data_IF_023150877519
#
_entry.id   IF_023150877519
#
_cell.length_a   1.000
_cell.length_b   1.000
_cell.length_c   1.000
_cell.angle_alpha   90.00
_cell.angle_beta   90.00
_cell.angle_gamma   90.00
#
_symmetry.space_group_name_H-M   'P 1'
#
loop_
_entity.id
_entity.type
_entity.pdbx_description
1 polymer ?
#
# COMPACT_ATOMS: atom_id res chain seq x y z
N UNK A 1 7.46 -1.17 -1.81
CA UNK A 1 7.83 -1.23 -0.57
C UNK A 1 8.77 -0.63 -0.42
N UNK A 2 10.04 -0.46 -1.17
CA UNK A 2 11.63 0.43 -0.51
C UNK A 2 11.08 1.86 0.74
N UNK A 3 10.10 2.79 0.10
CA UNK A 3 10.06 4.23 0.59
C UNK A 3 9.14 4.21 1.94
N UNK A 4 8.61 2.88 2.45
CA UNK A 4 7.88 2.40 3.67
C UNK A 4 6.68 3.60 3.42
N UNK A 5 5.98 4.09 3.12
CA UNK A 5 4.85 4.96 2.75
C UNK A 5 3.83 4.30 2.56
N UNK A 6 2.25 4.33 3.48
CA UNK A 6 1.61 3.43 2.91
C UNK A 6 0.44 3.87 1.84
N UNK A 7 -0.05 3.44 1.75
CA UNK A 7 -1.03 3.48 0.37
C UNK A 7 -2.76 3.50 -0.18
N UNK A 8 -3.10 4.28 -0.40
CA UNK A 8 -4.53 4.16 -0.75
C UNK A 8 -4.73 3.85 -2.39
N UNK A 9 -5.05 2.63 -2.75
CA UNK A 9 -4.78 2.39 -4.56
C UNK A 9 -5.88 1.91 -5.06
N UNK A 10 -6.48 3.01 -6.33
CA UNK A 10 -7.90 2.65 -7.12
C UNK A 10 -7.23 1.70 -8.26
N UNK A 11 -7.36 0.52 -8.16
CA UNK A 11 -6.84 -0.08 -9.42
C UNK A 11 -8.00 -0.39 -10.82
N UNK A 12 -7.43 0.03 -12.23
CA UNK A 12 -8.17 -0.03 -13.04
C UNK A 12 -8.69 -1.23 -14.07
N UNK A 13 -7.05 -1.97 -14.25
CA UNK A 13 -6.86 -2.96 -15.04
C UNK A 13 -5.43 -3.66 -14.67
N UNK A 14 -5.26 -5.35 -14.92
CA UNK A 14 -4.23 -6.13 -14.82
C UNK A 14 -3.62 -6.12 -13.55
N UNK A 15 -2.31 -6.39 -13.69
CA UNK A 15 -1.32 -6.89 -12.50
C UNK A 15 -1.37 -5.43 -11.43
N UNK A 16 -2.43 -4.38 -11.55
CA UNK A 16 -2.36 -3.19 -10.53
C UNK A 16 -3.34 -4.10 -9.24
N UNK A 17 -4.05 -4.95 -9.32
CA UNK A 17 -5.62 -5.55 -8.81
C UNK A 17 -4.17 -6.94 -7.64
N UNK A 18 -3.61 -7.28 -8.35
CA UNK A 18 -2.69 -8.33 -8.13
C UNK A 18 -1.56 -7.51 -6.81
N UNK A 19 -0.90 -6.46 -7.49
CA UNK A 19 -0.48 -5.55 -6.88
C UNK A 19 -1.25 -5.09 -5.42
N UNK A 20 -2.13 -4.46 -5.45
CA UNK A 20 -3.13 -3.87 -4.55
C UNK A 20 -3.61 -4.91 -3.38
N UNK A 21 -4.05 -5.90 -3.79
CA UNK A 21 -4.12 -7.63 -2.75
C UNK A 21 -3.08 -7.65 -2.02
N UNK A 22 -1.95 -8.07 -2.76
CA UNK A 22 -0.79 -7.93 -1.75
C UNK A 22 -0.21 -6.77 -0.88
N UNK A 23 -0.37 -5.52 -0.98
CA UNK A 23 -0.87 -4.34 -0.25
C UNK A 23 -1.60 -4.55 0.60
N UNK A 24 -2.65 -4.84 0.34
CA UNK A 24 -3.80 -4.64 1.63
C UNK A 24 -3.18 -5.74 2.62
N UNK A 25 -3.21 -7.21 1.99
CA UNK A 25 -2.97 -8.51 2.44
C UNK A 25 -1.75 -7.88 3.57
N UNK A 26 -0.75 -7.34 3.11
CA UNK A 26 0.76 -6.99 4.14
C UNK A 26 0.19 -5.83 5.11
N UNK A 27 -1.08 -5.33 5.31
CA UNK A 27 -1.52 -4.35 5.96
C UNK A 27 -0.76 -3.00 5.52
N UNK A 28 0.15 -2.58 4.81
CA UNK A 28 0.25 -1.11 4.39
C UNK A 28 -0.33 -0.33 3.28
N UNK A 29 -1.65 -0.97 3.29
CA UNK A 29 -2.49 0.07 2.58
C UNK A 29 -3.91 -0.34 2.07
N UNK A 30 -4.63 0.36 1.42
CA UNK A 30 -6.34 0.02 1.30
C UNK A 30 -6.47 -0.04 -0.29
N UNK A 31 -7.01 -1.25 -0.43
CA UNK A 31 -7.40 -1.39 -2.06
C UNK A 31 -9.10 -0.84 -2.06
N UNK A 32 -9.44 0.06 -3.25
CA UNK A 32 -11.04 0.60 -3.12
C UNK A 32 -11.16 0.35 -4.62
N UNK A 33 -11.95 -0.44 -5.06
CA UNK A 33 -12.16 -1.21 -6.11
C UNK A 33 -13.03 0.18 -6.89
N UNK A 34 -12.73 0.76 -8.09
CA UNK A 34 -12.97 1.89 -8.86
C UNK A 34 -14.68 2.07 -9.26
N UNK A 35 -15.35 1.16 -9.91
CA UNK A 35 -16.57 0.55 -10.39
C UNK A 35 -17.58 0.77 -9.14
N UNK A 36 -17.18 0.52 -7.95
CA UNK A 36 -18.03 0.50 -6.08
C UNK A 36 -18.00 1.77 -5.50
N UNK A 37 -16.84 2.35 -5.76
CA UNK A 37 -15.79 3.39 -4.60
C UNK A 37 -17.29 4.77 -4.87
N UNK A 38 -17.57 5.55 -3.60
CA UNK A 38 -18.23 6.67 -3.61
C UNK A 38 -16.76 7.81 -3.35
N UNK A 39 -16.91 8.88 -3.35
CA UNK A 39 -16.35 10.20 -3.28
C UNK A 39 -15.60 10.08 -1.56
N UNK A 40 -16.84 9.55 -0.77
CA UNK A 40 -16.80 9.12 0.89
C UNK A 40 -16.13 7.98 1.09
N UNK A 41 -16.04 6.95 0.21
CA UNK A 41 -15.18 6.04 0.38
C UNK A 41 -13.35 6.55 0.31
N UNK A 42 -13.54 7.31 -0.83
CA UNK A 42 -11.77 7.62 -0.51
C UNK A 42 -11.32 8.59 0.09
N UNK A 43 -12.16 9.32 0.62
CA UNK A 43 -12.26 10.29 1.88
C UNK A 43 -11.50 9.58 3.27
N UNK A 44 -12.63 9.19 3.28
CA UNK A 44 -12.70 7.47 4.92
C UNK A 44 -11.14 6.85 4.71
N UNK A 45 -11.04 6.12 3.61
CA UNK A 45 -9.86 5.61 2.73
C UNK A 45 -8.95 6.21 3.36
N UNK A 46 -8.55 7.52 3.06
CA UNK A 46 -7.33 8.06 3.39
C UNK A 46 -7.01 8.40 4.85
N UNK A 47 -8.38 9.45 5.04
CA UNK A 47 -8.34 9.44 6.69
C UNK A 47 -7.56 8.54 7.32
N UNK A 48 -8.17 7.34 7.47
CA UNK A 48 -7.62 5.79 7.71
C UNK A 48 -6.54 5.81 7.47
N UNK A 49 -5.86 5.78 6.04
CA UNK A 49 -4.38 5.66 6.38
C UNK A 49 -3.45 6.40 6.71
N UNK A 50 -4.28 7.97 6.92
CA UNK A 50 -2.71 8.91 7.45
C UNK A 50 -3.26 8.87 9.12
N UNK A 51 -4.41 8.88 9.45
CA UNK A 51 -4.34 8.77 11.29
C UNK A 51 -4.37 7.17 12.03
N UNK A 52 -4.59 5.96 11.21
CA UNK A 52 -4.35 4.87 11.85
C UNK A 52 -2.77 4.03 11.55
N UNK A 53 -1.55 4.70 12.90
CA UNK A 53 -0.47 4.48 12.57
C UNK A 53 -0.10 3.10 12.29
N UNK A 54 -0.48 2.13 11.90
CA UNK A 54 -0.62 0.65 12.05
C UNK A 54 -0.25 1.01 10.40
N UNK A 55 -0.79 1.57 9.60
CA UNK A 55 -0.77 1.46 8.10
C UNK A 55 1.02 2.06 8.12
N UNK A 56 1.56 3.20 8.38
CA UNK A 56 2.81 3.62 8.47
C UNK A 56 3.90 2.68 9.32
N UNK A 57 3.28 1.87 10.17
CA UNK A 57 4.22 0.94 10.83
C UNK A 57 4.60 -0.23 10.12
N UNK A 58 3.58 -0.93 9.13
CA UNK A 58 3.54 -2.14 8.38
C UNK A 58 4.82 -1.51 7.39
N UNK A 59 4.33 -0.54 6.78
CA UNK A 59 5.13 0.19 5.73
C UNK A 59 6.26 0.61 5.53
N UNK A 60 6.81 0.91 7.20
CA UNK A 60 8.12 0.91 7.56
C UNK A 60 8.72 -0.03 7.52
N UNK A 61 8.41 -1.04 8.70
CA UNK A 61 9.09 -2.72 8.86
C UNK A 61 9.10 -3.12 7.37
N UNK A 62 8.30 -3.17 5.98
CA UNK A 62 8.58 -3.68 5.29
C UNK A 62 9.34 -3.51 4.39
N UNK A 63 9.33 -1.93 4.75
CA UNK A 63 10.50 -0.80 4.57
C UNK A 63 12.19 -1.20 4.07
N UNK A 64 12.31 -1.83 5.49
CA UNK A 64 13.43 -1.83 6.00
C UNK A 64 13.91 -3.61 6.05
N UNK A 65 12.63 -4.57 5.78
CA UNK A 65 13.58 -6.29 5.09
C UNK A 65 13.31 -5.70 3.66
N UNK A 66 12.96 -5.04 3.06
CA UNK A 66 13.29 -5.08 1.69
C UNK A 66 14.56 -4.11 1.11
N UNK A 67 15.31 -3.24 2.24
CA UNK A 67 16.19 -2.83 2.52
C UNK A 67 16.98 -3.47 2.40
N UNK A 68 17.08 -4.80 3.71
CA UNK A 68 18.32 -5.38 4.37
C UNK A 68 18.65 -6.50 3.63
N UNK A 69 17.66 -6.66 2.28
CA UNK A 69 18.31 -7.77 1.37
C UNK A 69 19.71 -7.57 0.47
N UNK A 70 20.61 -8.76 0.43
CA UNK A 70 21.85 -7.97 -0.40
C UNK A 70 21.28 -7.84 -2.00
N UNK A 71 22.42 -6.82 -2.50
CA UNK A 71 22.46 -6.29 -3.36
C UNK A 71 21.23 -4.91 -3.44
N UNK A 72 21.95 -3.96 -4.11
CA UNK A 72 20.74 -2.91 -3.85
C UNK A 72 19.49 -3.19 -4.78
N UNK A 73 18.48 -2.46 -4.86
CA UNK A 73 17.01 -3.11 -5.75
C UNK A 73 17.10 -3.05 -6.89
N UNK A 74 17.88 -2.32 -7.54
CA UNK A 74 18.07 -1.64 -9.05
C UNK A 74 19.23 -2.41 -9.66
N UNK A 75 19.97 -3.05 -8.42
CA UNK A 75 21.52 -3.68 -9.54
C UNK A 75 21.29 -5.08 -9.34
N UNK A 76 19.94 -5.70 -9.15
CA UNK A 76 19.41 -6.91 -9.05
C UNK A 76 18.77 -7.12 -10.54
#
# INVERSE_FOLDING_TARGET
MYHGVPVVGVPLFGDHYDTMTRVQAKGMGIMLEWKRMSEEDLHTAMVNVIMNKRYRERAQLLSQIHKDQPGHPVSR
#
